data_IF_152308002177
#
_entry.id   IF_152308002177
#
_cell.length_a   1.000
_cell.length_b   1.000
_cell.length_c   1.000
_cell.angle_alpha   90.00
_cell.angle_beta   90.00
_cell.angle_gamma   90.00
#
_symmetry.space_group_name_H-M   'P 1'
#
loop_
_entity.id
_entity.type
_entity.pdbx_description
1 polymer ?
#
# COMPACT_ATOMS: atom_id res chain seq x y z
N UNK A 1 -55.99 -12.82 -6.85
CA UNK A 1 -54.74 -13.18 -6.55
C UNK A 1 -53.64 -11.78 -6.60
N UNK A 2 -52.68 -12.02 -5.41
CA UNK A 2 -51.89 -10.49 -5.98
C UNK A 2 -50.17 -11.68 -5.63
N UNK A 3 -49.46 -11.18 -6.32
CA UNK A 3 -48.37 -11.80 -6.66
C UNK A 3 -47.27 -10.66 -6.53
N UNK A 4 -47.07 -10.61 -5.05
CA UNK A 4 -45.86 -9.44 -5.12
C UNK A 4 -44.81 -9.63 -5.37
N UNK A 5 -44.39 -9.33 -6.31
CA UNK A 5 -42.76 -9.69 -7.30
C UNK A 5 -42.24 -9.11 -6.04
N UNK A 6 -41.17 -9.94 -4.92
CA UNK A 6 -40.04 -9.65 -4.11
C UNK A 6 -39.03 -9.14 -5.39
N UNK A 7 -38.24 -7.64 -5.38
CA UNK A 7 -37.24 -6.88 -6.37
C UNK A 7 -35.76 -7.15 -5.14
N UNK A 8 -35.32 -8.51 -5.03
CA UNK A 8 -34.36 -8.75 -4.54
C UNK A 8 -33.34 -7.72 -5.68
N UNK A 9 -32.78 -6.77 -5.14
CA UNK A 9 -31.87 -5.93 -5.39
C UNK A 9 -30.34 -6.64 -5.02
N UNK A 10 -29.50 -7.13 -5.91
CA UNK A 10 -28.48 -7.94 -5.95
C UNK A 10 -26.96 -6.61 -5.64
N UNK A 11 -27.15 -6.31 -4.13
CA UNK A 11 -26.13 -5.45 -3.94
C UNK A 11 -24.49 -6.36 -4.70
N UNK A 12 -24.41 -5.96 -5.65
CA UNK A 12 -22.78 -6.37 -6.31
C UNK A 12 -22.31 -5.19 -4.92
N UNK A 13 -21.24 -6.29 -4.10
CA UNK A 13 -20.23 -5.74 -3.37
C UNK A 13 -19.25 -5.32 -3.98
N UNK A 14 -18.91 -4.38 -4.30
CA UNK A 14 -17.19 -4.03 -5.43
C UNK A 14 -16.40 -4.13 -4.28
N UNK A 15 -15.23 -5.80 -4.97
CA UNK A 15 -14.18 -5.82 -4.26
C UNK A 15 -13.29 -4.85 -5.07
N UNK A 16 -12.29 -4.95 -4.12
CA UNK A 16 -11.48 -3.96 -4.36
C UNK A 16 -9.66 -4.16 -3.68
N UNK A 17 -8.85 -3.61 -4.33
CA UNK A 17 -7.30 -4.29 -4.21
C UNK A 17 -6.31 -3.05 -4.12
N UNK A 18 -5.12 -3.09 -2.99
CA UNK A 18 -4.30 -2.78 -3.02
C UNK A 18 -3.34 -1.93 -4.42
N UNK A 19 -3.23 -0.84 -4.47
CA UNK A 19 -2.46 -0.99 -6.18
C UNK A 19 -1.23 0.10 -5.65
N UNK A 20 -0.91 0.30 -4.52
CA UNK A 20 0.05 1.36 -4.04
C UNK A 20 -0.15 2.15 -3.21
N UNK A 21 0.64 2.90 -2.59
CA UNK A 21 1.05 3.95 -1.51
C UNK A 21 1.36 5.33 -2.17
N UNK A 22 1.52 6.23 -1.00
CA UNK A 22 1.39 7.67 -1.54
C UNK A 22 1.94 8.09 -0.50
N UNK A 23 3.11 9.18 -0.24
CA UNK A 23 4.07 9.87 0.43
C UNK A 23 4.17 11.13 0.08
N UNK A 24 5.03 12.26 0.97
CA UNK A 24 5.39 13.48 0.61
C UNK A 24 6.74 12.76 -0.46
N UNK A 25 7.00 13.59 -1.08
CA UNK A 25 8.30 13.91 -1.99
C UNK A 25 9.30 14.11 -1.08
N UNK A 26 9.06 14.95 -0.04
CA UNK A 26 10.37 15.00 1.25
C UNK A 26 10.29 14.91 2.58
N UNK A 27 10.70 14.23 3.15
CA UNK A 27 10.45 13.25 4.63
C UNK A 27 11.33 13.58 5.44
N UNK A 28 11.19 14.37 6.11
CA UNK A 28 12.14 14.51 7.55
C UNK A 28 12.28 13.02 8.32
N UNK A 29 13.34 12.37 8.61
CA UNK A 29 13.55 11.62 9.56
C UNK A 29 13.18 12.07 10.65
N UNK A 30 12.16 10.93 11.42
CA UNK A 30 11.88 11.30 12.96
C UNK A 30 10.54 11.44 13.26
N UNK A 31 9.70 12.02 11.69
CA UNK A 31 8.79 12.33 11.38
C UNK A 31 7.89 11.38 11.41
N UNK A 32 6.49 11.60 12.04
CA UNK A 32 5.14 10.94 11.55
C UNK A 32 4.45 11.11 10.99
N UNK A 33 4.12 10.61 9.61
CA UNK A 33 3.39 10.97 8.63
C UNK A 33 2.54 9.99 8.27
N UNK A 34 1.41 10.73 7.46
CA UNK A 34 0.12 10.02 6.77
C UNK A 34 0.43 9.48 5.35
N UNK A 35 0.72 8.10 4.91
CA UNK A 35 1.12 7.66 3.89
C UNK A 35 -0.75 7.00 3.75
N UNK A 36 -0.41 7.40 2.30
CA UNK A 36 -1.66 6.73 1.71
C UNK A 36 -2.13 5.77 0.84
N UNK A 37 -3.22 4.67 1.12
CA UNK A 37 -2.54 3.57 0.52
C UNK A 37 -3.61 3.52 -0.43
N UNK A 38 -3.24 3.08 -1.19
CA UNK A 38 -4.41 3.59 -2.71
C UNK A 38 -4.93 1.96 -3.08
N UNK A 39 -6.20 2.19 -3.28
CA UNK A 39 -7.28 0.96 -3.92
C UNK A 39 -7.86 1.25 -5.42
N UNK A 40 -8.00 0.30 -5.90
CA UNK A 40 -8.86 0.05 -6.85
C UNK A 40 -10.28 -1.17 -7.18
N UNK A 41 -11.17 -0.53 -8.03
CA UNK A 41 -12.05 -1.83 -8.66
C UNK A 41 -11.38 -3.09 -8.77
N UNK A 42 -11.74 -3.95 -8.20
CA UNK A 42 -11.15 -5.45 -9.04
C UNK A 42 -12.43 -6.26 -9.08
N UNK A 43 -12.12 -7.36 -10.28
CA UNK A 43 -13.12 -8.34 -10.11
C UNK A 43 -13.27 -9.59 -9.55
N UNK A 44 -12.35 -9.60 -8.54
CA UNK A 44 -12.30 -10.70 -7.49
C UNK A 44 -12.15 -10.36 -6.29
N UNK A 45 -12.31 -10.49 -4.76
CA UNK A 45 -11.81 -10.30 -3.56
C UNK A 45 -10.58 -10.49 -3.62
N UNK A 46 -9.84 -9.22 -3.09
CA UNK A 46 -8.56 -9.64 -2.14
C UNK A 46 -8.55 -9.27 -0.73
N UNK A 47 -7.56 -10.27 0.09
CA UNK A 47 -7.99 -9.74 1.01
C UNK A 47 -5.95 -9.87 1.36
N UNK A 48 -5.76 -8.26 1.10
CA UNK A 48 -4.43 -7.67 1.98
C UNK A 48 -4.44 -7.63 3.26
N UNK A 49 -3.64 -8.87 4.01
CA UNK A 49 -3.53 -9.54 5.15
C UNK A 49 -2.62 -8.29 5.72
N UNK A 50 -1.21 -7.91 5.60
CA UNK A 50 -0.27 -7.30 5.96
C UNK A 50 0.85 -6.59 5.22
N UNK A 51 1.29 -5.56 5.23
CA UNK A 51 2.32 -5.35 4.54
C UNK A 51 3.37 -5.00 5.30
N UNK A 52 4.34 -4.82 4.76
CA UNK A 52 5.97 -4.17 5.60
C UNK A 52 6.76 -3.12 4.40
N UNK A 53 6.28 -1.83 5.24
CA UNK A 53 7.39 -0.61 4.23
C UNK A 53 8.95 -0.95 5.07
N UNK A 54 9.77 -0.61 4.14
CA UNK A 54 10.85 -0.31 4.16
C UNK A 54 11.82 0.70 2.98
N UNK A 55 12.73 0.98 3.27
CA UNK A 55 13.78 2.19 2.26
C UNK A 55 14.71 1.92 1.61
N UNK A 56 15.68 1.94 0.62
CA UNK A 56 16.70 1.54 0.33
C UNK A 56 17.43 2.95 -0.61
N UNK A 57 18.43 2.99 -1.06
CA UNK A 57 19.06 4.03 -2.01
C UNK A 57 19.02 3.58 -3.38
N UNK A 58 19.08 3.97 -4.52
CA UNK A 58 18.25 3.78 -5.23
C UNK A 58 18.95 2.45 -5.97
N UNK A 59 20.39 3.00 -5.83
CA UNK A 59 21.08 1.23 -6.34
C UNK A 59 21.02 -0.22 -5.54
N UNK A 60 19.92 -0.25 -4.85
CA UNK A 60 19.72 -1.58 -4.21
C UNK A 60 19.41 -2.72 -4.80
N UNK A 61 19.42 -3.82 -4.09
CA UNK A 61 19.33 -5.45 -4.50
C UNK A 61 17.53 -5.31 -5.10
N UNK A 62 17.59 -5.97 -6.04
CA UNK A 62 16.35 -5.67 -7.12
C UNK A 62 15.18 -6.98 -5.85
N UNK A 63 14.23 -6.41 -5.73
CA UNK A 63 12.83 -6.58 -4.65
C UNK A 63 12.70 -6.68 -3.21
N UNK A 64 14.35 -6.10 -2.87
CA UNK A 64 14.17 -5.91 -1.41
C UNK A 64 13.66 -4.86 -0.92
N UNK A 65 13.14 -4.95 0.40
CA UNK A 65 12.94 -3.96 1.13
C UNK A 65 13.97 -2.59 1.51
N UNK A 66 15.34 -3.29 1.89
CA UNK A 66 16.38 -2.72 2.41
C UNK A 66 16.50 -2.60 3.80
N UNK A 67 16.07 -1.59 4.06
CA UNK A 67 15.98 -1.28 5.78
C UNK A 67 15.06 -1.09 5.99
N UNK A 68 13.84 -2.15 6.69
CA UNK A 68 12.56 -2.09 7.28
C UNK A 68 12.15 -0.79 8.14
N UNK A 69 11.82 -0.26 7.53
CA UNK A 69 10.96 1.16 9.17
C UNK A 69 9.46 0.67 9.97
N UNK A 70 8.67 -0.48 9.21
CA UNK A 70 7.47 -0.48 9.53
C UNK A 70 6.71 -1.71 9.17
N UNK A 71 5.89 -2.39 10.24
CA UNK A 71 4.78 -3.63 9.40
C UNK A 71 3.55 -3.30 9.75
N UNK A 72 2.76 -3.71 9.28
CA UNK A 72 1.74 -3.03 9.26
C UNK A 72 0.42 -3.84 8.86
N UNK A 73 -0.47 -4.48 9.92
CA UNK A 73 -1.45 -5.53 10.04
C UNK A 73 -2.40 -4.85 9.57
N UNK A 74 -2.96 -4.62 8.32
CA UNK A 74 -4.51 -4.61 7.12
C UNK A 74 -5.73 -5.34 8.15
N UNK A 75 -5.57 -6.50 8.17
CA UNK A 75 -6.90 -7.06 8.45
C UNK A 75 -8.18 -6.77 7.73
N UNK A 76 -9.46 -7.29 8.01
CA UNK A 76 -10.62 -7.03 7.18
C UNK A 76 -11.20 -6.01 7.19
N UNK A 77 -10.36 -5.19 8.12
CA UNK A 77 -11.15 -3.89 8.18
C UNK A 77 -10.56 -2.64 7.15
N UNK A 78 -9.14 -3.05 7.05
CA UNK A 78 -8.10 -1.96 5.86
C UNK A 78 -7.72 -2.84 4.63
N UNK A 79 -8.52 -3.55 4.76
CA UNK A 79 -8.59 -4.97 2.92
C UNK A 79 -9.60 -4.52 2.14
N UNK A 80 -9.32 -4.67 1.18
CA UNK A 80 -11.06 -4.61 -0.04
C UNK A 80 -11.84 -3.66 0.20
N UNK A 81 -10.78 -2.47 0.86
CA UNK A 81 -11.69 -1.30 0.48
C UNK A 81 -11.75 -0.23 -0.53
N UNK A 82 -13.00 0.11 -0.95
CA UNK A 82 -12.78 1.01 -2.30
C UNK A 82 -12.36 2.01 -1.96
N UNK A 83 -12.46 2.69 -0.87
CA UNK A 83 -11.66 3.69 -0.76
C UNK A 83 -10.61 3.75 -0.11
N UNK A 84 -9.39 4.28 -0.88
CA UNK A 84 -8.11 3.74 -0.34
C UNK A 84 -7.85 4.57 1.49
N UNK A 85 -7.04 4.57 2.19
CA UNK A 85 -7.13 4.61 3.77
C UNK A 85 -5.50 4.99 3.85
N UNK A 86 -5.49 6.26 4.91
CA UNK A 86 -4.00 6.70 5.54
C UNK A 86 -3.81 6.01 6.58
N UNK A 87 -2.57 4.99 6.57
CA UNK A 87 -1.63 5.37 7.82
C UNK A 87 -0.41 5.68 8.21
N UNK A 88 -1.00 5.94 9.69
CA UNK A 88 0.14 7.31 10.21
C UNK A 88 1.98 5.78 10.19
N UNK A 89 2.59 6.69 9.87
CA UNK A 89 4.12 6.18 10.03
C UNK A 89 5.08 6.63 10.38
N UNK A 90 6.00 6.04 11.36
CA UNK A 90 7.06 7.08 11.84
C UNK A 90 8.21 6.45 11.09
N UNK A 91 8.88 7.59 11.05
CA UNK A 91 10.27 7.27 9.68
C UNK A 91 11.19 7.24 11.31
N UNK A 92 12.39 6.30 11.29
CA UNK A 92 13.09 6.38 12.51
C UNK A 92 14.09 7.94 12.26
N UNK A 93 14.40 8.33 12.89
CA UNK A 93 15.43 9.62 13.28
C UNK A 93 17.66 9.08 12.40
N UNK A 94 17.77 7.87 12.81
CA UNK A 94 18.60 7.33 12.23
C UNK A 94 18.55 6.70 10.45
N UNK A 95 18.10 7.37 9.63
CA UNK A 95 17.70 7.11 8.48
C UNK A 95 18.62 8.27 7.80
N UNK A 96 19.61 8.05 6.88
CA UNK A 96 20.32 8.86 6.53
C UNK A 96 19.94 10.14 5.32
N UNK A 97 19.94 11.53 5.52
CA UNK A 97 19.71 12.24 4.44
C UNK A 97 19.73 11.60 3.04
N UNK A 98 19.03 12.25 1.72
CA UNK A 98 19.22 12.01 0.28
C UNK A 98 17.99 11.23 0.05
N UNK A 99 18.46 10.97 -1.67
CA UNK A 99 17.19 10.36 -2.59
C UNK A 99 17.51 9.09 -1.89
N UNK A 100 15.98 8.17 -1.97
CA UNK A 100 15.75 6.93 -1.57
C UNK A 100 14.69 6.57 -2.01
N UNK A 101 14.17 5.37 -2.44
CA UNK A 101 12.67 4.78 -3.20
C UNK A 101 12.56 3.83 -1.58
N UNK A 102 10.95 4.04 -1.41
CA UNK A 102 10.40 3.55 -0.23
C UNK A 102 9.76 2.86 -1.04
N UNK A 103 9.75 1.12 -0.17
CA UNK A 103 8.88 -0.22 -1.15
C UNK A 103 8.10 -0.60 -0.09
N UNK A 104 6.87 -1.05 -0.35
CA UNK A 104 5.42 -1.80 0.48
C UNK A 104 5.46 -2.86 -0.53
N UNK A 105 5.62 -4.16 0.46
CA UNK A 105 5.57 -5.56 0.00
C UNK A 105 4.79 -6.11 1.07
N UNK A 106 3.46 -6.35 0.19
CA UNK A 106 2.18 -6.38 1.02
C UNK A 106 1.61 -7.86 0.63
N UNK A 107 1.65 -9.25 1.40
CA UNK A 107 0.70 -10.44 1.25
C UNK A 107 -0.78 -9.99 0.88
N UNK A 108 -1.19 -10.46 -0.04
CA UNK A 108 -2.71 -10.39 -0.50
C UNK A 108 -2.71 -12.20 -0.67
N UNK A 109 -4.13 -12.15 -0.51
CA UNK A 109 -5.36 -13.19 -0.54
C UNK A 109 -6.36 -13.43 -2.00
N UNK A 110 -6.09 -14.03 -2.40
CA UNK A 110 -6.76 -13.65 -4.30
C UNK A 110 -7.83 -14.58 -4.43
N UNK A 111 -9.25 -14.59 -4.34
CA UNK A 111 -10.37 -14.56 -4.97
C UNK A 111 -10.82 -16.13 -4.10
N UNK A 112 -11.36 -17.20 -4.16
CA UNK A 112 -12.30 -17.60 -3.30
C UNK A 112 -11.33 -19.17 -2.88
N UNK A 113 -10.11 -19.80 -3.32
CA UNK A 113 -9.38 -20.13 -2.54
C UNK A 113 -8.16 -19.50 -1.92
N UNK A 114 -8.38 -18.14 -1.70
CA UNK A 114 -7.33 -17.15 -0.90
C UNK A 114 -5.84 -17.71 -1.46
N UNK A 115 -5.74 -17.74 -2.46
CA UNK A 115 -4.33 -18.01 -3.47
C UNK A 115 -3.30 -16.87 -2.68
N UNK A 116 -2.25 -17.05 -1.90
CA UNK A 116 -1.38 -15.90 -1.77
C UNK A 116 -0.23 -15.61 -2.89
N UNK A 117 -0.44 -14.42 -2.63
CA UNK A 117 0.51 -13.53 -3.24
C UNK A 117 1.10 -12.26 -3.16
N UNK A 118 2.61 -12.19 -3.21
CA UNK A 118 3.40 -10.91 -3.02
C UNK A 118 3.49 -10.26 -3.68
N UNK A 119 3.26 -8.80 -3.30
CA UNK A 119 3.03 -7.65 -4.52
C UNK A 119 4.34 -6.44 -3.72
N UNK A 120 5.25 -5.88 -4.84
CA UNK A 120 5.83 -4.61 -4.04
C UNK A 120 5.71 -3.79 -5.18
N UNK A 121 5.72 -2.39 -4.08
CA UNK A 121 5.26 -1.19 -5.03
C UNK A 121 6.48 -0.26 -4.37
N UNK A 122 7.14 0.46 -5.57
CA UNK A 122 8.04 1.45 -4.89
C UNK A 122 7.58 2.92 -5.33
N UNK A 123 8.15 3.56 -4.01
CA UNK A 123 7.56 5.69 -4.70
C UNK A 123 9.67 5.77 -4.34
N UNK A 124 9.63 6.83 -5.46
CA UNK A 124 10.74 7.78 -5.12
C UNK A 124 10.63 8.91 -4.33
N UNK A 125 11.37 9.45 -3.07
CA UNK A 125 11.44 10.20 -2.28
C UNK A 125 12.79 10.52 -2.04
N UNK A 126 12.44 11.62 -1.13
CA UNK A 126 14.17 12.24 -0.25
C UNK A 126 14.08 12.37 0.72
N UNK A 127 15.24 11.87 2.14
CA UNK A 127 15.00 12.00 3.17
C UNK A 127 15.77 13.46 3.43
N UNK A 128 14.74 14.50 3.73
CA UNK A 128 15.70 15.64 3.99
C UNK A 128 15.48 16.37 5.03
N UNK A 129 15.38 17.93 5.36
CA UNK A 129 15.65 18.55 6.89
C UNK A 129 14.14 19.20 7.16
N UNK A 130 13.08 18.44 6.40
CA UNK A 130 11.67 18.95 6.66
C UNK A 130 10.94 17.93 5.54
N UNK A 131 9.80 17.85 6.23
CA UNK A 131 8.52 17.19 5.61
C UNK A 131 7.87 17.84 4.83
N UNK A 132 7.49 18.26 3.18
CA UNK A 132 6.74 18.66 2.48
C UNK A 132 7.06 18.27 0.97
N UNK A 133 6.81 18.90 0.16
CA UNK A 133 6.69 18.97 -1.12
C UNK A 133 5.37 18.67 -1.75
N UNK A 134 4.98 18.13 -3.37
CA UNK A 134 4.17 17.79 -3.80
C UNK A 134 4.07 15.66 -3.32
N UNK A 135 2.48 15.15 -3.02
CA UNK A 135 2.52 14.16 -3.15
C UNK A 135 3.27 12.89 -4.01
N UNK A 136 3.69 12.04 -3.86
CA UNK A 136 4.02 10.96 -4.77
C UNK A 136 3.42 9.90 -4.82
N UNK A 137 2.98 8.94 -5.91
CA UNK A 137 2.60 8.00 -5.53
C UNK A 137 3.40 6.83 -5.97
N UNK A 138 3.36 5.72 -5.43
CA UNK A 138 3.84 4.13 -5.73
C UNK A 138 3.47 3.51 -7.17
N UNK A 139 5.10 2.80 -8.17
CA UNK A 139 4.84 2.29 -8.74
C UNK A 139 4.60 0.55 -8.97
N UNK A 140 4.30 -0.24 -9.66
CA UNK A 140 4.14 -1.67 -9.13
C UNK A 140 5.62 -2.13 -9.55
N UNK A 141 6.43 -2.93 -9.00
CA UNK A 141 7.46 -3.32 -9.39
C UNK A 141 7.49 -4.45 -9.79
N UNK A 142 7.69 -4.69 -10.96
CA UNK A 142 7.67 -6.26 -11.70
C UNK A 142 9.14 -7.19 -11.25
N UNK A 143 8.24 -8.40 -11.16
CA UNK A 143 9.53 -9.31 -10.59
C UNK A 143 10.88 -9.52 -12.01
N UNK A 144 12.10 -9.39 -11.56
CA UNK A 144 13.00 -9.47 -12.15
C UNK A 144 12.57 -10.97 -13.20
N UNK A 145 12.97 -11.23 -14.24
CA UNK A 145 13.43 -12.27 -14.88
C UNK A 145 14.56 -12.39 -14.90
#
# INVERSE_FOLDING_TARGET
MRVLAALCTLTAVAQARLIGFSAPEFIRPGDSIDVGFLSEIYIQRVEDVACSLGYHAPAAVPQSLGNLIQDIQLGSDKSNLLSGFNQTITFPDSIPKGPANLRLACLGLYGVFNMPSVTIFEANVTFADATNGPIVSSAFVEPGN
#
